data_IF_855978618625
#
_entry.id   IF_855978618625
#
_cell.length_a   1.000
_cell.length_b   1.000
_cell.length_c   1.000
_cell.angle_alpha   90.00
_cell.angle_beta   90.00
_cell.angle_gamma   90.00
#
_symmetry.space_group_name_H-M   'P 1'
#
loop_
_entity.id
_entity.type
_entity.pdbx_description
1 polymer ?
#
# COMPACT_ATOMS: atom_id res chain seq x y z
N UNK A 1 -12.22 16.38 6.89
CA UNK A 1 -11.34 15.69 6.38
C UNK A 1 -10.27 16.16 4.84
N UNK A 2 -9.71 16.91 4.80
CA UNK A 2 -8.87 16.81 3.52
C UNK A 2 -8.40 15.57 2.87
N UNK A 3 -8.18 15.83 1.61
CA UNK A 3 -7.76 15.08 0.55
C UNK A 3 -6.77 14.58 0.95
N UNK A 4 -6.04 13.21 1.21
CA UNK A 4 -5.07 12.43 1.61
C UNK A 4 -4.36 11.97 -0.21
N UNK A 5 -3.15 12.94 -0.55
CA UNK A 5 -3.08 12.62 -1.80
C UNK A 5 -3.94 12.12 -3.08
N UNK A 6 -5.11 12.77 -2.85
CA UNK A 6 -5.63 12.42 -3.69
C UNK A 6 -7.26 11.62 -3.38
N UNK A 7 -6.94 11.22 -2.44
CA UNK A 7 -8.11 10.41 -1.64
C UNK A 7 -9.03 10.70 -0.40
N UNK A 8 -10.73 10.13 -1.00
CA UNK A 8 -11.08 10.74 0.13
C UNK A 8 -10.88 10.61 1.64
N UNK A 9 -10.79 11.30 2.38
CA UNK A 9 -10.77 11.05 4.12
C UNK A 9 -11.79 10.93 4.21
N UNK A 10 -12.19 9.97 5.32
CA UNK A 10 -13.74 10.13 6.42
C UNK A 10 -13.05 10.51 7.61
N UNK A 11 -13.71 11.77 8.05
CA UNK A 11 -13.80 12.00 9.41
C UNK A 11 -14.19 11.50 10.56
N UNK A 12 -13.80 10.97 11.46
CA UNK A 12 -14.10 10.66 12.88
C UNK A 12 -12.18 10.85 14.04
N UNK A 13 -13.56 9.99 14.95
CA UNK A 13 -12.05 10.38 16.25
C UNK A 13 -10.99 9.22 16.10
N UNK A 14 -10.03 9.37 16.34
CA UNK A 14 -8.37 8.37 16.42
C UNK A 14 -7.93 8.20 17.68
N UNK A 15 -7.95 7.09 17.95
CA UNK A 15 -7.06 6.97 18.89
C UNK A 15 -5.72 6.18 18.59
N UNK A 16 -4.38 7.00 18.98
CA UNK A 16 -3.11 6.90 18.88
C UNK A 16 -2.41 6.43 19.97
N UNK A 17 -2.28 5.16 20.01
CA UNK A 17 -1.38 4.32 21.57
C UNK A 17 0.36 4.97 20.70
N UNK A 18 0.78 5.43 20.96
CA UNK A 18 2.68 6.34 21.45
C UNK A 18 3.34 5.22 21.94
N UNK A 19 3.46 4.04 21.86
CA UNK A 19 4.04 3.59 23.33
C UNK A 19 5.94 3.24 22.81
N UNK A 20 6.18 3.75 22.11
CA UNK A 20 7.89 4.13 21.87
C UNK A 20 7.66 5.05 21.71
N UNK A 21 7.05 6.07 21.29
CA UNK A 21 7.92 7.86 21.86
C UNK A 21 7.10 7.83 22.87
N UNK A 22 8.17 9.02 23.20
CA UNK A 22 8.00 10.07 24.65
C UNK A 22 6.82 11.25 24.02
N UNK A 23 5.79 11.76 25.05
CA UNK A 23 5.11 12.86 24.81
C UNK A 23 5.94 14.04 24.18
N UNK A 24 6.91 14.60 24.59
CA UNK A 24 7.44 15.76 24.00
C UNK A 24 7.72 15.26 22.37
N UNK A 25 8.13 14.59 22.03
CA UNK A 25 8.73 14.07 20.35
C UNK A 25 7.23 14.07 19.54
N UNK A 26 6.59 13.64 20.33
CA UNK A 26 4.77 13.02 19.75
C UNK A 26 4.51 14.72 19.13
N UNK A 27 4.46 15.62 20.39
CA UNK A 27 4.42 17.36 20.35
C UNK A 27 5.00 17.79 19.23
N UNK A 28 5.99 17.72 19.23
CA UNK A 28 7.18 18.55 18.62
C UNK A 28 7.40 18.40 16.74
N UNK A 29 6.64 16.73 17.05
CA UNK A 29 6.10 16.13 15.70
C UNK A 29 4.81 16.82 14.98
N UNK A 30 3.69 17.11 15.83
CA UNK A 30 2.63 17.66 15.94
C UNK A 30 2.72 18.87 15.53
N UNK A 31 3.71 19.64 16.44
CA UNK A 31 3.12 21.10 16.05
C UNK A 31 4.02 21.64 14.30
N UNK A 32 5.07 20.62 13.80
CA UNK A 32 5.84 20.60 12.70
C UNK A 32 4.64 20.49 11.73
N UNK A 33 3.66 19.72 11.70
CA UNK A 33 3.15 19.48 10.68
C UNK A 33 1.69 20.38 10.85
N UNK A 34 1.11 21.22 11.75
CA UNK A 34 0.17 22.05 12.53
C UNK A 34 -0.08 22.26 13.41
N UNK A 35 -0.73 24.26 13.26
CA UNK A 35 -0.33 24.74 14.04
C UNK A 35 -1.51 24.47 15.10
N UNK A 36 -2.84 24.11 14.58
CA UNK A 36 -4.10 23.66 15.03
C UNK A 36 -3.90 22.40 15.95
N UNK A 37 -4.60 22.26 17.46
CA UNK A 37 -4.96 21.05 17.65
C UNK A 37 -5.91 20.26 16.98
N UNK A 38 -6.16 19.17 16.65
CA UNK A 38 -7.16 18.26 16.14
C UNK A 38 -7.55 17.57 17.40
N UNK A 39 -9.07 18.30 17.48
CA UNK A 39 -10.32 17.71 19.02
C UNK A 39 -10.54 16.24 18.83
N UNK A 40 -10.32 15.77 18.11
CA UNK A 40 -10.39 14.29 17.25
C UNK A 40 -9.49 13.78 17.72
N UNK A 41 -8.56 13.72 17.53
CA UNK A 41 -7.02 12.83 17.82
C UNK A 41 -6.80 12.87 19.37
N UNK A 42 -6.73 11.55 19.77
CA UNK A 42 -6.20 11.34 21.23
C UNK A 42 -5.12 10.69 21.51
N UNK A 43 -4.27 11.21 22.27
CA UNK A 43 -2.78 10.19 22.40
C UNK A 43 -2.85 9.56 23.41
N UNK A 44 -2.29 8.27 23.70
CA UNK A 44 -1.81 7.75 25.00
C UNK A 44 -0.43 7.14 24.84
N UNK A 45 0.50 6.88 25.49
CA UNK A 45 1.28 6.85 26.17
C UNK A 45 1.75 5.70 26.44
N UNK A 46 0.92 4.67 27.20
CA UNK A 46 0.59 3.81 27.58
C UNK A 46 -0.27 2.90 27.25
N UNK A 47 -0.17 1.50 27.43
CA UNK A 47 -1.29 0.46 27.17
C UNK A 47 -1.46 -0.27 27.91
N UNK A 48 -2.16 -1.66 28.04
CA UNK A 48 -2.29 -3.04 29.04
C UNK A 48 -1.54 -3.31 27.97
N UNK A 49 -1.09 -4.61 27.84
CA UNK A 49 -0.62 -5.63 26.57
C UNK A 49 -2.02 -6.60 26.01
N UNK A 50 -1.89 -7.24 24.94
CA UNK A 50 -3.10 -7.72 24.17
C UNK A 50 -3.49 -8.83 25.27
N UNK A 51 -3.34 -9.48 26.39
CA UNK A 51 -3.41 -10.42 26.87
C UNK A 51 -3.96 -9.61 28.15
N UNK A 52 -3.39 -9.48 28.82
CA UNK A 52 -3.47 -8.94 30.53
C UNK A 52 -5.19 -7.49 30.23
N UNK A 53 -5.38 -6.96 29.31
CA UNK A 53 -5.87 -5.44 29.65
C UNK A 53 -6.50 -4.54 28.31
N UNK A 54 -5.87 -4.92 26.93
CA UNK A 54 -5.94 -4.04 26.24
C UNK A 54 -7.07 -3.55 25.52
N UNK A 55 -7.86 -5.41 25.15
CA UNK A 55 -9.20 -5.28 25.07
C UNK A 55 -10.12 -4.52 25.43
N UNK A 56 -10.22 -4.64 26.34
CA UNK A 56 -11.40 -4.07 27.73
C UNK A 56 -11.01 -2.80 27.72
N UNK A 57 -10.07 -2.20 27.79
CA UNK A 57 -9.17 -0.71 27.40
C UNK A 57 -9.84 -0.31 26.03
N UNK A 58 -9.66 -1.22 24.63
CA UNK A 58 -10.46 -0.29 23.44
C UNK A 58 -11.73 -0.02 23.60
N UNK A 59 -12.35 -1.44 24.29
CA UNK A 59 -13.43 -1.38 24.20
C UNK A 59 -14.54 -0.14 25.05
N UNK A 60 -13.97 0.03 26.15
CA UNK A 60 -14.40 1.15 27.11
C UNK A 60 -14.01 2.67 26.58
N UNK A 61 -13.16 2.83 25.42
CA UNK A 61 -12.67 3.84 24.50
C UNK A 61 -13.76 4.37 23.75
N UNK A 62 -13.80 2.90 23.06
CA UNK A 62 -14.86 2.57 22.10
C UNK A 62 -15.97 3.45 22.28
N UNK A 63 -16.66 3.16 23.56
CA UNK A 63 -18.11 3.49 24.23
C UNK A 63 -18.31 5.05 24.49
N UNK A 64 -17.28 5.67 25.08
CA UNK A 64 -17.05 6.93 25.77
C UNK A 64 -16.75 7.92 24.07
N UNK A 65 -16.26 7.19 22.92
CA UNK A 65 -16.14 7.83 21.84
C UNK A 65 -16.80 6.80 20.86
N UNK A 66 -18.17 7.21 20.66
CA UNK A 66 -18.91 6.03 19.46
C UNK A 66 -18.49 6.50 18.02
N UNK A 67 -18.04 7.91 18.12
CA UNK A 67 -17.71 7.91 16.37
C UNK A 67 -16.14 7.56 16.16
N UNK A 68 -15.67 6.97 17.18
CA UNK A 68 -14.04 6.13 16.85
C UNK A 68 -13.95 5.23 15.82
N UNK A 69 -12.60 5.99 15.13
CA UNK A 69 -13.36 5.53 12.99
C UNK A 69 -11.48 4.49 13.21
N UNK A 70 -10.52 4.94 13.94
CA UNK A 70 -9.19 4.47 13.80
C UNK A 70 -8.37 4.52 15.36
N UNK A 71 -7.69 3.29 15.02
CA UNK A 71 -6.47 2.52 16.48
C UNK A 71 -5.69 2.67 15.80
N UNK A 72 -4.15 3.60 16.18
CA UNK A 72 -3.23 3.49 15.51
C UNK A 72 -2.56 2.38 16.70
N UNK A 73 -1.66 1.59 16.68
CA UNK A 73 -0.94 1.22 17.55
C UNK A 73 0.35 1.40 17.38
N UNK A 74 1.51 1.71 17.95
CA UNK A 74 3.02 2.32 17.75
C UNK A 74 3.84 1.65 18.65
N UNK A 75 4.34 0.71 19.01
CA UNK A 75 4.31 -0.88 18.02
C UNK A 75 3.51 -1.98 18.33
N UNK A 76 3.29 -2.35 17.18
CA UNK A 76 2.57 -3.70 17.94
C UNK A 76 3.80 -4.91 18.74
N UNK A 77 5.00 -4.41 18.89
CA UNK A 77 5.46 -5.40 19.64
C UNK A 77 5.46 -5.00 20.89
N UNK A 78 5.01 -3.72 21.57
CA UNK A 78 4.94 -3.58 22.73
C UNK A 78 3.46 -3.91 23.54
N UNK A 79 2.61 -4.09 22.99
CA UNK A 79 1.54 -5.12 23.32
C UNK A 79 1.57 -6.29 23.09
N UNK A 80 2.52 -6.97 22.95
CA UNK A 80 2.69 -8.52 22.89
C UNK A 80 3.56 -8.76 24.39
N UNK A 81 3.17 -10.24 24.57
CA UNK A 81 3.22 -10.22 26.09
C UNK A 81 5.00 -10.96 25.76
N UNK A 82 5.71 -10.03 26.58
CA UNK A 82 7.41 -10.50 26.62
C UNK A 82 7.28 -12.53 26.79
N UNK A 83 8.49 -12.87 26.22
CA UNK A 83 8.32 -14.14 26.08
C UNK A 83 7.81 -15.17 24.96
N UNK A 84 6.66 -14.56 24.78
CA UNK A 84 5.92 -15.40 23.79
C UNK A 84 6.88 -16.12 22.65
N UNK A 85 6.38 -17.16 21.99
CA UNK A 85 7.15 -17.93 21.00
C UNK A 85 6.98 -17.11 19.36
N UNK A 86 7.61 -16.91 18.85
CA UNK A 86 8.16 -15.96 17.41
C UNK A 86 7.56 -17.10 16.39
N UNK A 87 6.43 -18.05 16.65
CA UNK A 87 6.20 -19.07 15.78
C UNK A 87 4.81 -18.61 15.15
N UNK A 88 4.95 -18.82 13.75
CA UNK A 88 3.71 -18.62 12.87
C UNK A 88 2.44 -18.59 13.20
N UNK A 89 1.88 -19.73 14.42
CA UNK A 89 0.64 -19.94 14.73
C UNK A 89 0.73 -18.86 16.15
N UNK A 90 1.36 -18.56 16.42
CA UNK A 90 1.55 -17.01 17.71
C UNK A 90 1.34 -15.95 17.25
N UNK A 91 1.93 -15.37 16.03
CA UNK A 91 1.79 -14.38 15.72
C UNK A 91 0.68 -14.28 15.08
N UNK A 92 0.44 -15.17 13.95
CA UNK A 92 -1.28 -15.17 13.61
C UNK A 92 -2.50 -15.08 14.62
N UNK A 93 -2.68 -15.69 15.79
CA UNK A 93 -3.20 -15.80 16.67
C UNK A 93 -3.61 -14.76 17.60
N UNK A 94 -2.37 -14.24 17.54
CA UNK A 94 -2.53 -12.65 18.32
C UNK A 94 -2.68 -11.19 17.25
N UNK A 95 -2.71 -11.44 16.15
CA UNK A 95 -3.13 -10.80 15.44
C UNK A 95 -4.40 -10.35 15.02
N UNK A 96 -4.81 -12.17 14.79
CA UNK A 96 -6.46 -11.93 14.73
C UNK A 96 -7.12 -11.78 15.42
N UNK A 97 -7.02 -11.93 16.83
CA UNK A 97 -7.49 -10.91 17.96
C UNK A 97 -7.46 -10.20 18.02
N UNK A 98 -6.89 -9.08 17.26
CA UNK A 98 -6.69 -7.75 17.03
C UNK A 98 -8.18 -7.59 16.15
N UNK A 99 -7.81 -8.22 14.85
CA UNK A 99 -9.02 -8.46 13.56
C UNK A 99 -10.33 -8.35 14.35
N UNK A 100 -10.53 -9.55 15.15
CA UNK A 100 -11.61 -9.87 15.73
C UNK A 100 -12.20 -8.71 16.05
N UNK A 101 -11.51 -7.84 17.12
CA UNK A 101 -11.81 -6.42 17.68
C UNK A 101 -11.69 -5.40 16.95
N UNK A 102 -11.30 -5.28 15.66
CA UNK A 102 -11.56 -4.16 14.77
C UNK A 102 -12.93 -4.84 14.17
N UNK A 103 -13.35 -5.52 14.16
CA UNK A 103 -14.63 -6.54 12.96
C UNK A 103 -15.94 -6.28 14.49
N UNK A 104 -15.83 -6.26 15.48
CA UNK A 104 -16.71 -6.30 16.80
C UNK A 104 -17.12 -4.61 16.88
N UNK A 105 -16.22 -3.74 16.52
CA UNK A 105 -16.21 -2.70 16.98
C UNK A 105 -16.90 -1.67 15.80
N UNK A 106 -16.32 -2.34 14.60
CA UNK A 106 -16.56 -1.39 13.18
C UNK A 106 -15.79 -0.58 13.08
N UNK A 107 -14.63 -0.61 13.09
CA UNK A 107 -13.51 0.12 12.96
C UNK A 107 -12.22 -0.42 12.30
N UNK A 108 -11.09 0.28 11.97
CA UNK A 108 -9.92 0.10 11.57
C UNK A 108 -8.80 -0.09 12.99
N UNK A 109 -8.14 -0.81 12.54
CA UNK A 109 -6.65 -0.72 13.64
C UNK A 109 -5.69 -1.02 12.86
N UNK A 110 -4.72 -0.12 13.03
CA UNK A 110 -3.32 0.21 11.98
C UNK A 110 -2.43 -0.41 13.23
N UNK A 111 -1.88 -1.40 12.77
CA UNK A 111 -0.66 -1.89 13.47
C UNK A 111 0.75 -1.51 12.67
N UNK A 112 0.81 -0.91 13.35
CA UNK A 112 3.05 -0.19 13.05
C UNK A 112 3.62 -1.51 13.62
N UNK A 113 4.37 -1.90 12.67
CA UNK A 113 5.57 -2.92 12.81
C UNK A 113 6.80 -2.70 11.93
N UNK A 114 8.09 -3.05 12.98
CA UNK A 114 8.87 -2.73 11.93
C UNK A 114 9.46 -3.71 11.14
N UNK A 115 10.37 -3.49 10.02
CA UNK A 115 11.06 -3.99 9.05
C UNK A 115 12.07 -4.84 9.22
N UNK A 116 12.79 -6.22 8.68
CA UNK A 116 13.95 -6.90 8.85
C UNK A 116 14.95 -5.74 8.77
N UNK A 117 15.94 -6.17 8.90
CA UNK A 117 17.25 -5.51 8.57
C UNK A 117 17.96 -5.95 7.00
N UNK A 118 17.29 -7.29 6.82
CA UNK A 118 17.93 -7.69 5.62
C UNK A 118 17.03 -7.15 4.36
N UNK A 119 17.51 -7.02 3.32
CA UNK A 119 16.86 -6.59 2.47
C UNK A 119 16.31 -8.00 1.45
N UNK A 120 14.74 -7.92 1.33
CA UNK A 120 14.29 -9.00 0.18
C UNK A 120 13.55 -8.08 -0.45
N UNK A 121 13.56 -9.19 -1.81
CA UNK A 121 13.09 -8.35 -3.41
C UNK A 121 11.31 -8.02 -3.61
N UNK A 122 10.94 -9.35 -2.49
CA UNK A 122 9.44 -9.19 -2.03
C UNK A 122 9.39 -7.95 -0.76
N UNK A 123 8.59 -7.20 -0.80
CA UNK A 123 8.33 -6.38 0.03
C UNK A 123 7.56 -6.89 1.85
N UNK A 124 6.54 -7.65 1.68
CA UNK A 124 6.15 -8.75 2.23
C UNK A 124 7.33 -9.18 3.17
N UNK A 125 7.76 -10.07 2.47
CA UNK A 125 8.84 -10.55 3.48
C UNK A 125 10.02 -10.23 4.61
N UNK A 126 9.82 -8.41 3.83
CA UNK A 126 10.58 -7.32 4.97
C UNK A 126 9.97 -7.27 6.55
N UNK A 127 8.74 -7.82 6.88
CA UNK A 127 8.14 -7.45 7.87
C UNK A 127 8.63 -8.26 8.53
N UNK A 128 9.14 -7.58 10.20
CA UNK A 128 9.30 -8.52 11.01
C UNK A 128 8.84 -9.56 11.72
N UNK A 129 9.25 -10.61 12.13
CA UNK A 129 8.52 -11.96 12.69
C UNK A 129 7.91 -13.01 11.92
N UNK A 130 7.01 -13.67 11.80
CA UNK A 130 6.55 -14.38 11.02
C UNK A 130 5.58 -14.30 9.76
N UNK A 131 5.64 -14.57 8.86
CA UNK A 131 4.38 -14.54 7.68
C UNK A 131 2.87 -15.05 8.58
N UNK A 132 3.02 -14.97 9.39
CA UNK A 132 1.48 -14.99 10.31
C UNK A 132 1.41 -13.98 10.51
N UNK A 133 2.11 -12.73 10.48
CA UNK A 133 1.37 -10.99 11.04
C UNK A 133 0.90 -10.83 9.77
N UNK A 134 1.54 -11.09 8.63
CA UNK A 134 1.14 -10.51 7.15
C UNK A 134 -0.27 -11.47 6.46
N UNK A 135 -0.21 -12.26 6.86
CA UNK A 135 -1.47 -13.79 6.89
C UNK A 135 -2.67 -13.35 7.02
N UNK A 136 -2.67 -12.27 8.60
CA UNK A 136 -4.11 -12.52 9.40
C UNK A 136 -4.61 -11.00 9.12
N UNK A 137 -3.90 -9.82 8.48
CA UNK A 137 -4.14 -8.91 8.05
C UNK A 137 -5.54 -8.62 6.72
N UNK A 138 -5.72 -7.62 6.24
CA UNK A 138 -6.75 -7.51 5.44
C UNK A 138 -5.68 -6.38 4.61
N UNK A 139 -4.98 -5.42 5.12
CA UNK A 139 -4.23 -4.95 4.32
C UNK A 139 -2.80 -4.73 4.62
N UNK A 140 -1.13 -4.64 4.30
CA UNK A 140 -0.39 -4.31 4.51
C UNK A 140 0.54 -3.30 3.56
N UNK A 141 0.64 -2.59 4.32
CA UNK A 141 1.46 -1.23 3.92
C UNK A 141 3.20 -1.12 4.03
N UNK A 142 4.22 -1.47 2.96
CA UNK A 142 5.40 -1.50 3.62
C UNK A 142 6.28 -0.76 3.31
N UNK A 143 6.51 0.83 4.32
CA UNK A 143 6.97 1.72 3.64
C UNK A 143 8.76 1.51 3.97
N UNK A 144 9.44 1.77 2.95
CA UNK A 144 11.35 1.49 3.18
C UNK A 144 11.51 2.86 2.41
N UNK A 145 12.65 3.11 2.89
CA UNK A 145 13.77 3.87 1.95
C UNK A 145 14.35 3.62 0.56
N UNK A 146 14.61 4.26 -0.15
CA UNK A 146 14.64 3.47 -1.41
C UNK A 146 16.77 4.03 -1.34
N UNK A 147 17.26 4.60 -0.38
CA UNK A 147 18.27 4.32 0.76
C UNK A 147 18.76 4.84 1.48
N UNK A 148 19.54 4.53 2.32
CA UNK A 148 19.49 5.17 3.56
C UNK A 148 20.22 6.61 3.98
N UNK A 149 19.27 7.37 4.04
CA UNK A 149 19.65 8.84 4.38
C UNK A 149 19.26 10.08 3.23
N UNK A 150 18.62 9.31 1.88
CA UNK A 150 17.86 10.00 1.05
C UNK A 150 16.12 10.50 1.86
N UNK A 151 15.45 11.35 1.65
CA UNK A 151 14.07 12.18 1.79
C UNK A 151 13.14 11.05 1.03
N UNK A 152 13.94 10.03 -0.22
CA UNK A 152 12.63 9.43 -0.43
C UNK A 152 12.24 8.44 -0.16
N UNK A 153 11.64 7.69 -0.04
CA UNK A 153 10.48 6.73 0.17
C UNK A 153 9.63 5.67 -0.63
N UNK A 154 9.43 4.33 -0.36
CA UNK A 154 8.61 4.00 -1.43
C UNK A 154 7.24 3.08 -0.67
N UNK A 155 6.30 3.37 -0.82
CA UNK A 155 5.10 2.78 0.22
C UNK A 155 4.47 1.76 -0.72
N UNK A 156 4.67 0.20 -0.34
CA UNK A 156 4.37 -1.05 -0.78
C UNK A 156 2.81 -1.14 -0.31
N UNK A 157 1.40 -1.27 -1.20
CA UNK A 157 0.04 -1.43 -1.08
C UNK A 157 -0.27 -2.77 -1.18
N UNK A 158 -0.56 -3.46 -0.55
CA UNK A 158 -1.27 -4.98 -1.01
C UNK A 158 -2.47 -5.42 0.41
N UNK A 159 -3.50 -5.75 -0.34
CA UNK A 159 -4.45 -6.55 0.71
C UNK A 159 -5.19 -6.90 -0.06
N UNK A 160 -6.85 -7.68 0.63
CA UNK A 160 -7.74 -8.47 -0.02
C UNK A 160 -8.92 -7.68 -0.80
N UNK A 161 -9.10 -6.50 -0.46
CA UNK A 161 -9.77 -5.35 -0.90
C UNK A 161 -9.51 -4.25 -1.65
N UNK A 162 -7.76 -3.72 -1.57
CA UNK A 162 -7.43 -3.11 -2.55
C UNK A 162 -6.57 -3.77 -3.52
N UNK A 163 -6.18 -2.85 -4.46
CA UNK A 163 -5.45 -3.12 -5.50
C UNK A 163 -3.57 -3.05 -5.08
N UNK A 164 -2.68 -3.69 -5.32
CA UNK A 164 -1.47 -3.54 -5.44
C UNK A 164 -0.72 -2.66 -5.81
N UNK A 165 -0.35 -1.88 -5.01
CA UNK A 165 -0.09 -0.07 -5.27
C UNK A 165 1.30 -0.23 -5.04
N UNK A 166 2.46 0.69 -5.62
CA UNK A 166 3.64 1.36 -5.34
C UNK A 166 3.40 2.59 -5.37
N UNK A 167 3.81 3.51 -4.66
CA UNK A 167 3.66 4.80 -4.37
C UNK A 167 5.05 5.13 -3.71
N UNK A 168 5.26 6.08 -4.80
CA UNK A 168 6.74 6.95 -4.59
C UNK A 168 6.69 8.07 -3.86
N UNK A 169 6.98 8.55 -2.47
CA UNK A 169 6.79 9.67 -1.95
C UNK A 169 8.34 10.46 -1.66
N UNK A 170 8.35 11.43 -1.19
CA UNK A 170 9.07 12.31 -1.01
C UNK A 170 8.74 12.78 0.95
N UNK A 171 9.94 12.65 1.52
CA UNK A 171 9.51 13.25 3.06
C UNK A 171 10.50 14.68 3.19
N UNK A 172 9.39 15.59 3.66
CA UNK A 172 9.95 16.88 3.94
C UNK A 172 10.41 16.87 5.30
N UNK A 173 11.38 16.78 5.83
CA UNK A 173 12.48 17.44 7.67
C UNK A 173 11.65 17.88 8.10
N UNK A 174 11.12 19.26 7.73
CA UNK A 174 10.89 20.28 8.59
C UNK A 174 9.38 20.06 8.89
N UNK A 175 8.77 20.08 8.15
CA UNK A 175 7.05 19.60 7.95
C UNK A 175 6.88 18.56 8.80
N UNK A 176 7.70 17.44 8.70
CA UNK A 176 7.72 15.85 8.90
C UNK A 176 6.20 15.23 7.99
N UNK A 177 6.01 16.07 6.99
CA UNK A 177 4.85 15.30 5.74
C UNK A 177 5.60 14.58 4.61
N UNK A 178 4.66 13.67 4.07
CA UNK A 178 4.85 12.98 2.82
C UNK A 178 4.37 13.68 2.09
N UNK A 179 5.13 13.37 1.05
CA UNK A 179 4.19 14.11 -0.42
C UNK A 179 4.38 12.96 -1.14
N UNK A 180 3.19 13.10 -2.44
CA UNK A 180 3.00 12.25 -3.60
C UNK A 180 4.24 12.77 -4.49
N UNK A 181 5.05 11.60 -5.00
CA UNK A 181 5.71 11.61 -6.17
C UNK A 181 4.87 11.54 -7.25
N UNK A 182 4.81 9.82 -7.18
CA UNK A 182 4.68 8.80 -8.16
C UNK A 182 3.66 8.04 -7.07
N UNK A 183 2.68 7.32 -8.44
CA UNK A 183 1.64 6.46 -8.03
C UNK A 183 1.28 5.39 -8.89
N UNK A 184 1.62 4.07 -8.90
CA UNK A 184 1.72 3.11 -9.77
C UNK A 184 0.17 2.57 -10.28
N UNK A 185 -1.11 3.68 -9.70
CA UNK A 185 -1.70 3.60 -10.65
C UNK A 185 -2.59 4.56 -11.69
N UNK A 186 -1.20 5.82 -11.92
CA UNK A 186 -1.18 6.69 -12.69
C UNK A 186 -0.08 6.28 -13.51
N UNK A 187 0.63 6.01 -13.10
CA UNK A 187 2.35 5.38 -13.39
C UNK A 187 2.64 3.87 -13.31
N UNK A 188 1.76 3.05 -14.04
CA UNK A 188 2.20 2.15 -14.02
C UNK A 188 3.57 1.17 -14.26
N UNK A 189 4.24 2.14 -15.48
CA UNK A 189 5.73 1.92 -15.67
C UNK A 189 6.92 1.42 -13.71
N UNK A 190 6.07 2.24 -12.32
CA UNK A 190 6.71 1.90 -11.45
C UNK A 190 7.09 1.05 -10.82
N UNK A 191 5.92 0.14 -11.16
CA UNK A 191 6.20 -1.15 -10.79
C UNK A 191 7.52 -2.48 -11.51
N UNK A 192 7.77 -1.44 -12.36
CA UNK A 192 8.78 -2.13 -13.80
C UNK A 192 10.30 -2.02 -12.79
N UNK A 193 11.31 -3.20 -13.48
CA UNK A 193 12.58 -2.43 -12.76
C UNK A 193 12.86 -1.56 -13.46
N UNK A 194 13.68 -1.12 -13.20
CA UNK A 194 14.38 0.77 -13.38
C UNK A 194 14.58 0.88 -14.42
N UNK A 195 15.27 -0.05 -15.35
CA UNK A 195 15.29 0.44 -17.02
C UNK A 195 14.50 -0.02 -17.90
N UNK A 196 13.39 -0.76 -17.19
CA UNK A 196 12.33 -1.52 -18.11
C UNK A 196 11.04 -0.19 -17.86
N UNK A 197 11.08 0.43 -16.59
CA UNK A 197 10.34 1.65 -16.46
C UNK A 197 11.34 2.88 -16.97
N UNK A 198 12.07 3.77 -17.11
CA UNK A 198 12.64 4.33 -18.18
C UNK A 198 12.60 4.20 -19.81
N UNK A 199 12.16 2.95 -19.66
CA UNK A 199 11.94 2.62 -21.61
C UNK A 199 10.61 2.85 -21.27
N UNK A 200 9.61 2.77 -20.77
CA UNK A 200 8.40 2.69 -20.24
C UNK A 200 8.01 4.49 -20.28
N UNK A 201 8.24 5.04 -19.87
CA UNK A 201 8.01 6.13 -19.58
C UNK A 201 8.74 6.77 -21.23
N UNK A 202 9.54 6.59 -21.13
CA UNK A 202 10.45 7.29 -22.77
C UNK A 202 9.17 6.82 -23.74
N UNK A 203 8.84 5.22 -24.05
CA UNK A 203 7.30 4.96 -24.74
C UNK A 203 6.08 5.69 -24.79
N UNK A 204 6.19 6.23 -23.53
CA UNK A 204 4.52 7.12 -22.63
C UNK A 204 4.90 8.47 -23.67
N UNK A 205 6.09 9.00 -23.82
CA UNK A 205 6.49 10.34 -24.20
C UNK A 205 6.11 10.29 -26.05
N UNK A 206 7.06 9.32 -26.05
CA UNK A 206 7.21 9.09 -27.66
C UNK A 206 5.42 8.75 -28.93
N UNK A 207 4.72 8.08 -27.76
CA UNK A 207 3.68 7.25 -28.60
C UNK A 207 3.67 6.31 -29.44
N UNK A 208 4.74 6.12 -30.52
CA UNK A 208 4.87 5.57 -31.10
C UNK A 208 6.57 5.91 -31.92
N UNK A 209 7.30 4.34 -32.13
CA UNK A 209 8.59 4.75 -32.76
C UNK A 209 8.71 3.67 -34.02
N UNK A 210 8.96 4.43 -35.04
CA UNK A 210 9.35 3.25 -36.62
C UNK A 210 10.56 3.83 -37.09
N UNK A 211 11.45 3.33 -37.05
CA UNK A 211 12.83 3.46 -37.34
C UNK A 211 14.31 2.19 -37.38
N UNK A 212 15.40 1.99 -37.34
CA UNK A 212 16.39 1.26 -37.18
C UNK A 212 16.43 1.26 -35.61
N UNK A 213 17.33 0.42 -35.35
CA UNK A 213 17.91 0.00 -33.68
C UNK A 213 18.64 0.35 -33.06
N UNK A 214 19.26 1.52 -33.84
CA UNK A 214 20.56 2.01 -34.16
C UNK A 214 19.83 3.61 -33.19
N UNK A 215 19.58 3.72 -34.39
CA UNK A 215 18.53 5.40 -33.69
C UNK A 215 18.03 5.37 -32.90
N UNK A 216 16.71 4.03 -32.09
CA UNK A 216 16.62 4.30 -31.25
C UNK A 216 16.90 4.07 -30.34
N UNK A 217 18.24 3.44 -30.09
CA UNK A 217 19.19 2.82 -28.64
C UNK A 217 19.73 4.65 -28.66
N UNK A 218 20.08 5.49 -29.61
CA UNK A 218 20.08 6.38 -29.23
C UNK A 218 19.49 7.88 -28.71
N UNK A 219 18.40 7.46 -29.29
CA UNK A 219 17.18 8.34 -28.81
C UNK A 219 17.02 7.94 -27.20
N UNK A 220 17.11 6.25 -26.88
CA UNK A 220 16.29 6.44 -24.91
C UNK A 220 17.49 6.56 -24.57
N UNK A 221 18.84 6.27 -24.76
CA UNK A 221 20.04 6.93 -24.19
C UNK A 221 20.15 8.18 -23.97
N UNK A 222 19.60 9.40 -24.69
CA UNK A 222 19.95 10.41 -24.59
C UNK A 222 18.72 10.81 -23.94
N UNK A 223 17.44 10.18 -23.46
CA UNK A 223 16.38 10.38 -23.03
C UNK A 223 16.68 9.61 -21.35
N UNK A 224 17.53 8.45 -21.05
CA UNK A 224 17.51 7.80 -19.97
C UNK A 224 18.81 7.83 -19.55
N UNK A 225 20.19 8.57 -19.80
CA UNK A 225 21.24 9.15 -19.33
C UNK A 225 21.83 7.91 -19.71
N UNK A 226 21.93 7.11 -20.57
CA UNK A 226 22.32 5.88 -20.23
C UNK A 226 23.31 5.39 -21.89
N UNK A 227 24.04 4.67 -21.68
CA UNK A 227 24.65 4.34 -23.29
C UNK A 227 24.89 2.40 -23.42
N UNK A 228 22.95 2.22 -23.60
CA UNK A 228 23.30 1.07 -24.05
C UNK A 228 23.68 0.73 -25.35
N UNK A 229 24.41 -0.28 -25.95
CA UNK A 229 24.00 -0.50 -27.67
C UNK A 229 23.13 -1.27 -27.51
N UNK A 230 22.75 -0.74 -29.23
CA UNK A 230 21.74 -1.33 -29.75
C UNK A 230 20.85 -3.14 -29.53
N UNK A 231 21.83 -3.16 -29.43
CA UNK A 231 22.11 -5.23 -29.08
C UNK A 231 21.89 -5.23 -27.65
N UNK A 232 22.29 -4.37 -26.57
CA UNK A 232 21.55 -4.83 -25.62
C UNK A 232 20.55 -4.42 -25.10
N UNK A 233 19.72 -2.91 -26.03
CA UNK A 233 18.72 -2.78 -25.51
C UNK A 233 17.53 -3.70 -26.13
N UNK A 234 18.05 -3.81 -27.55
CA UNK A 234 17.01 -5.10 -27.77
C UNK A 234 17.18 -6.81 -27.42
N UNK A 235 18.05 -6.73 -26.50
CA UNK A 235 17.85 -8.05 -25.66
C UNK A 235 17.25 -7.66 -24.40
N UNK A 236 17.50 -6.83 -24.34
CA UNK A 236 16.86 -5.94 -22.38
C UNK A 236 15.07 -6.33 -23.50
N UNK A 237 14.57 -5.71 -24.24
CA UNK A 237 13.58 -5.59 -24.44
C UNK A 237 12.79 -6.84 -24.86
N UNK A 238 14.05 -8.11 -25.98
CA UNK A 238 13.12 -9.18 -25.97
C UNK A 238 12.79 -9.79 -24.83
N UNK A 239 13.80 -9.99 -23.60
CA UNK A 239 13.76 -10.73 -22.79
C UNK A 239 12.57 -9.99 -21.61
N UNK A 240 12.14 -9.16 -21.93
CA UNK A 240 11.14 -8.44 -20.98
C UNK A 240 9.62 -8.16 -22.00
N UNK A 241 9.94 -8.86 -22.87
CA UNK A 241 8.87 -8.83 -23.91
C UNK A 241 7.35 -8.64 -23.18
N UNK A 242 7.12 -9.57 -22.32
CA UNK A 242 5.63 -9.93 -21.99
C UNK A 242 5.31 -8.99 -20.88
N UNK A 243 6.19 -8.13 -19.78
CA UNK A 243 6.49 -7.78 -19.12
C UNK A 243 6.15 -6.15 -19.78
N UNK A 244 6.91 -5.89 -20.70
CA UNK A 244 6.45 -4.63 -21.22
C UNK A 244 4.98 -4.60 -21.84
N UNK A 245 4.53 -5.14 -22.66
CA UNK A 245 3.51 -5.45 -23.05
C UNK A 245 2.15 -5.57 -21.98
N UNK A 246 2.62 -5.75 -20.78
CA UNK A 246 1.28 -5.73 -19.45
C UNK A 246 1.51 -4.17 -19.17
N UNK A 247 2.35 -3.45 -19.33
CA UNK A 247 2.71 -1.83 -18.99
C UNK A 247 2.98 -1.12 -20.12
N UNK A 248 2.02 -1.82 -21.19
CA UNK A 248 1.62 -0.97 -22.73
C UNK A 248 2.47 -0.70 -23.52
N UNK A 249 3.68 -1.61 -23.19
CA UNK A 249 5.02 -1.11 -24.35
C UNK A 249 4.96 -2.45 -25.44
N UNK A 250 4.30 -2.27 -26.59
CA UNK A 250 4.51 -3.24 -27.56
C UNK A 250 5.23 -3.01 -28.56
N UNK A 251 6.23 -4.01 -29.52
CA UNK A 251 7.42 -3.78 -29.97
C UNK A 251 7.48 -5.10 -31.09
N UNK A 252 7.78 -4.42 -32.41
CA UNK A 252 7.83 -6.13 -33.10
C UNK A 252 8.98 -5.75 -34.12
N UNK A 253 9.71 -6.12 -34.63
CA UNK A 253 10.65 -6.24 -36.35
C UNK A 253 10.40 -6.48 -36.76
N UNK A 254 9.77 -5.64 -38.13
CA UNK A 254 9.40 -5.88 -39.51
C UNK A 254 9.98 -5.65 -40.51
N UNK A 255 9.87 -6.30 -41.52
CA UNK A 255 10.75 -6.02 -42.68
C UNK A 255 10.19 -5.65 -44.15
N UNK A 256 10.50 -4.32 -44.54
CA UNK A 256 9.72 -3.55 -45.77
C UNK A 256 11.22 -3.29 -46.52
N UNK A 257 10.73 -3.62 -47.76
CA UNK A 257 11.66 -3.37 -49.15
C UNK A 257 12.92 -3.85 -48.61
N UNK A 258 13.30 -4.79 -48.16
CA UNK A 258 14.55 -5.67 -47.65
C UNK A 258 15.29 -4.90 -46.31
N UNK A 259 15.10 -3.83 -46.49
CA UNK A 259 15.45 -3.89 -44.74
C UNK A 259 14.73 -3.75 -43.60
N UNK A 260 15.05 -3.84 -42.26
CA UNK A 260 14.51 -4.52 -41.12
C UNK A 260 14.10 -2.99 -40.32
N UNK A 261 13.21 -2.91 -39.67
CA UNK A 261 13.07 -1.95 -38.92
C UNK A 261 12.12 -2.42 -37.24
N UNK A 262 12.80 -1.66 -36.42
CA UNK A 262 11.91 -1.66 -35.17
C UNK A 262 10.97 -1.06 -35.03
N UNK A 263 9.20 -1.45 -34.61
CA UNK A 263 8.33 -0.53 -34.98
C UNK A 263 8.09 -1.04 -33.18
N UNK A 264 7.95 0.07 -32.33
CA UNK A 264 7.96 0.16 -30.62
C UNK A 264 6.30 1.26 -30.83
N UNK A 265 5.76 0.76 -30.10
CA UNK A 265 4.22 1.36 -29.79
C UNK A 265 4.10 1.44 -28.14
N UNK A 266 3.51 2.56 -27.62
CA UNK A 266 2.57 2.74 -26.22
C UNK A 266 1.15 2.71 -26.58
N UNK A 267 0.78 1.76 -25.70
CA UNK A 267 -0.89 1.46 -25.72
C UNK A 267 -1.27 1.32 -24.74
N UNK A 268 -1.74 2.73 -23.51
CA UNK A 268 -2.33 2.24 -22.23
C UNK A 268 -2.59 1.08 -22.13
N UNK A 269 -2.75 0.68 -21.05
CA UNK A 269 -3.10 -0.36 -20.76
C UNK A 269 -4.36 0.09 -19.93
N UNK A 270 -5.66 -0.33 -20.47
CA UNK A 270 -6.42 -0.56 -19.94
C UNK A 270 -7.06 -1.49 -18.72
N UNK A 271 -7.07 -0.28 -17.51
CA UNK A 271 -6.60 -0.68 -16.31
C UNK A 271 -8.61 -1.19 -16.15
N UNK A 272 -8.91 -2.40 -16.37
CA UNK A 272 -10.29 -2.95 -15.45
C UNK A 272 -10.61 -1.24 -14.84
N UNK A 273 -11.97 -1.03 -15.22
CA UNK A 273 -12.88 0.12 -15.06
C UNK A 273 -13.51 -0.46 -13.45
N UNK A 274 -12.54 -0.19 -12.17
CA UNK A 274 -13.32 -0.40 -11.02
C UNK A 274 -14.17 0.54 -10.51
N UNK A 275 -14.34 1.34 -11.25
CA UNK A 275 -15.76 1.89 -11.10
C UNK A 275 -17.13 2.01 -12.06
N UNK A 276 -17.30 0.64 -12.26
CA UNK A 276 -18.41 0.34 -12.60
C UNK A 276 -19.23 -0.89 -12.23
N UNK A 277 -18.81 -1.44 -11.47
CA UNK A 277 -19.34 -2.61 -10.99
C UNK A 277 -19.98 -2.62 -9.80
N UNK A 278 -20.47 -1.14 -8.87
CA UNK A 278 -20.59 -1.06 -7.83
C UNK A 278 -21.94 -0.12 -7.83
N UNK A 279 -22.87 -0.23 -8.78
CA UNK A 279 -23.85 0.79 -8.76
C UNK A 279 -25.25 0.21 -9.45
N UNK A 280 -24.96 -1.22 -10.13
CA UNK A 280 -25.95 -1.56 -11.03
C UNK A 280 -26.99 -2.71 -10.18
N UNK A 281 -26.52 -3.07 -9.10
CA UNK A 281 -27.44 -4.13 -8.05
C UNK A 281 -27.94 -4.09 -6.94
N UNK A 282 -27.79 -2.95 -6.72
CA UNK A 282 -29.10 -2.31 -5.60
C UNK A 282 -30.66 -1.94 -5.49
N UNK A 283 -30.74 -2.21 -6.71
CA UNK A 283 -32.39 -2.25 -7.30
C UNK A 283 -33.11 -3.46 -7.88
N UNK A 284 -33.71 -4.10 -6.61
CA UNK A 284 -34.64 -5.21 -6.85
C UNK A 284 -34.06 -6.57 -6.34
N UNK A 285 -34.57 -6.51 -5.15
CA UNK A 285 -35.39 -7.47 -4.72
C UNK A 285 -35.78 -7.87 -3.33
N UNK A 286 -37.25 -7.19 -3.34
CA UNK A 286 -37.94 -6.66 -1.87
C UNK A 286 -38.24 -8.65 -1.81
N UNK A 287 -37.65 -9.70 -1.13
CA UNK A 287 -38.22 -10.95 -1.03
C UNK A 287 -38.86 -11.11 0.24
N UNK A 288 -40.58 -10.73 0.40
CA UNK A 288 -41.11 -10.95 0.86
C UNK A 288 -40.99 -12.72 1.23
N UNK A 289 -41.18 -13.06 2.52
CA UNK A 289 -41.23 -14.08 3.35
C UNK A 289 -39.68 -15.18 3.43
N UNK A 290 -39.86 -14.95 4.62
CA UNK A 290 -38.97 -16.11 5.85
C UNK A 290 -38.77 -15.56 6.87
N UNK A 291 -40.14 -15.84 7.93
CA UNK A 291 -39.99 -15.63 9.47
C UNK A 291 -39.77 -17.37 9.40
N UNK A 292 -38.51 -17.79 10.34
CA UNK A 292 -38.40 -18.68 11.29
C UNK A 292 -39.07 -18.94 12.36
N UNK A 293 -40.14 -19.93 12.64
CA UNK A 293 -40.39 -20.51 13.70
C UNK A 293 -39.75 -20.73 15.04
N UNK A 294 -39.80 -19.73 15.92
CA UNK A 294 -39.24 -20.38 17.18
C UNK A 294 -39.90 -21.26 18.24
N UNK A 295 -39.03 -22.72 18.49
CA UNK A 295 -40.42 -23.74 18.85
C UNK A 295 -40.56 -23.49 20.30
N UNK A 296 -41.62 -23.60 20.72
CA UNK A 296 -42.11 -23.43 22.24
C UNK A 296 -41.45 -24.49 23.03
N UNK A 297 -40.56 -23.96 24.20
CA UNK A 297 -40.59 -25.05 25.22
C UNK A 297 -41.56 -25.51 26.39
N UNK A 298 -42.05 -26.40 26.53
CA UNK A 298 -43.12 -26.80 27.25
C UNK A 298 -42.74 -26.55 28.99
N UNK A 299 -43.54 -25.50 29.83
CA UNK A 299 -43.58 -25.92 31.16
C UNK A 299 -43.64 -27.17 32.08
N UNK A 300 -42.49 -27.66 32.35
CA UNK A 300 -42.80 -28.19 33.32
C UNK A 300 -41.31 -28.33 34.59
#
# INVERSE_FOLDING_TARGET
GEALWGLKVHPGTVLYLCLEDGNGRIHDRLNAITDEGAGNLFLSFEADSLNDGLIPQLMNFKKEHPDLALIIIDTFQIIRKPGNDTSYASDYEEVRQVKRLADELNLTILLIHHLRKMGDSDPLNKISGSTGISGAVDAVFVLDHAQRGQADGVLECTGRDIPSRRIELHFDSKTCIWSLMKDSLDAPEILLPPELSLLSEFMRAEKEYRGDNSEFAERYNTYAGTHLSPKALKQMMNRSQRLLAEHGVKFQSKRSNGQRYLFVQYLPSALPDVTQSAVSDAQNTVCETCVPSVPCVPDT
#
